data_IF_176878381958
#
_entry.id   IF_176878381958
#
_cell.length_a   1.000
_cell.length_b   1.000
_cell.length_c   1.000
_cell.angle_alpha   90.00
_cell.angle_beta   90.00
_cell.angle_gamma   90.00
#
_symmetry.space_group_name_H-M   'P 1'
#
loop_
_entity.id
_entity.type
_entity.pdbx_description
1 polymer ?
#
# COMPACT_ATOMS: atom_id res chain seq x y z
N UNK A 1 64.51 -1.26 17.88
CA UNK A 1 64.07 -1.80 16.27
C UNK A 1 62.93 -2.65 16.27
N UNK A 2 62.23 -3.39 17.13
CA UNK A 2 61.05 -4.26 17.33
C UNK A 2 60.18 -3.07 17.50
N UNK A 3 60.24 -1.99 18.20
CA UNK A 3 59.18 -1.26 18.54
C UNK A 3 58.31 -0.57 17.29
N UNK A 4 59.09 -0.85 16.13
CA UNK A 4 58.40 0.13 14.68
C UNK A 4 57.43 -0.88 13.79
N UNK A 5 57.64 -1.74 14.43
CA UNK A 5 56.76 -3.14 13.74
C UNK A 5 55.53 -2.92 14.58
N UNK A 6 55.45 -2.76 15.70
CA UNK A 6 54.43 -2.95 16.55
C UNK A 6 53.14 -1.74 16.19
N UNK A 7 53.75 -0.63 15.61
CA UNK A 7 53.25 0.71 15.12
C UNK A 7 52.19 0.19 14.11
N UNK A 8 52.52 -0.62 13.16
CA UNK A 8 51.59 -0.98 12.24
C UNK A 8 50.52 -1.94 12.37
N UNK A 9 50.16 -1.97 13.47
CA UNK A 9 49.01 -3.27 13.69
C UNK A 9 47.77 -2.35 14.51
N UNK A 10 48.72 -0.86 15.13
CA UNK A 10 47.27 0.10 15.31
C UNK A 10 46.40 0.90 14.42
N UNK A 11 47.03 0.70 12.90
CA UNK A 11 46.12 1.32 11.94
C UNK A 11 45.61 0.26 11.59
N UNK A 12 45.44 -1.32 11.70
CA UNK A 12 44.43 -1.80 11.07
C UNK A 12 43.23 -1.02 12.04
N UNK A 13 42.72 -0.23 10.73
CA UNK A 13 41.42 0.79 12.09
C UNK A 13 40.17 -0.42 11.55
N UNK A 14 39.50 -0.30 12.47
CA UNK A 14 38.26 -1.03 12.11
C UNK A 14 37.51 0.28 11.42
N UNK A 15 37.37 -0.37 10.33
CA UNK A 15 36.24 0.01 9.61
C UNK A 15 34.95 -0.38 9.53
N UNK A 16 34.82 0.09 10.75
CA UNK A 16 33.39 0.12 11.17
C UNK A 16 32.36 0.25 10.28
N UNK A 17 32.21 -0.70 8.85
CA UNK A 17 31.11 -0.67 8.27
C UNK A 17 29.60 -0.35 8.72
N UNK A 18 29.19 0.72 9.23
CA UNK A 18 28.12 0.87 9.78
C UNK A 18 26.87 0.68 8.42
N UNK A 19 26.85 -1.14 8.64
CA UNK A 19 25.75 -1.66 7.22
C UNK A 19 24.14 -0.76 8.14
N UNK A 20 24.33 0.47 7.39
CA UNK A 20 22.86 0.97 7.79
C UNK A 20 21.79 -0.19 6.82
N UNK A 21 21.46 -1.16 7.28
CA UNK A 21 20.10 -1.65 7.08
C UNK A 21 19.53 -1.15 6.63
N UNK A 22 19.15 -1.00 5.29
CA UNK A 22 17.83 -0.13 5.27
C UNK A 22 16.94 -1.24 4.95
N UNK A 23 16.00 -1.69 5.72
CA UNK A 23 14.81 -2.30 5.88
C UNK A 23 13.22 -1.92 4.76
N UNK A 24 13.71 -1.97 4.31
CA UNK A 24 12.20 -1.15 3.24
C UNK A 24 11.18 -2.41 3.67
N UNK A 25 9.93 -0.89 3.86
CA UNK A 25 8.51 -1.34 4.16
C UNK A 25 7.85 -2.86 3.83
N UNK A 26 7.30 -3.76 4.64
CA UNK A 26 7.01 -5.02 4.09
C UNK A 26 6.13 -4.63 2.17
N UNK A 27 6.62 -5.31 1.61
CA UNK A 27 6.07 -5.53 0.25
C UNK A 27 4.57 -5.73 0.23
N UNK A 28 4.15 -5.88 1.22
CA UNK A 28 2.46 -6.51 1.02
C UNK A 28 1.79 -5.29 1.42
N UNK A 29 2.45 -4.14 1.86
CA UNK A 29 1.52 -3.00 2.51
C UNK A 29 1.44 -2.29 1.17
N UNK A 30 2.10 -2.24 0.06
CA UNK A 30 1.66 -1.80 -1.11
C UNK A 30 1.32 -2.22 -2.04
N UNK A 31 1.60 -3.58 -1.97
CA UNK A 31 1.28 -4.07 -3.28
C UNK A 31 -0.06 -4.71 -3.55
N UNK A 32 -0.49 -4.44 -4.87
CA UNK A 32 -1.70 -4.08 -5.67
C UNK A 32 -2.28 -5.89 -5.09
N UNK A 33 -3.56 -5.28 -5.19
CA UNK A 33 -4.05 -6.94 -5.05
C UNK A 33 -4.28 -7.59 -6.42
N UNK A 34 -3.78 -8.75 -6.16
CA UNK A 34 -3.62 -9.74 -6.81
C UNK A 34 -5.16 -10.74 -7.71
N UNK A 35 -5.89 -10.94 -6.23
CA UNK A 35 -7.08 -11.46 -6.50
C UNK A 35 -8.17 -10.88 -7.50
N UNK A 36 -8.65 -11.74 -8.65
CA UNK A 36 -9.21 -11.40 -9.65
C UNK A 36 -10.57 -11.20 -9.29
N UNK A 37 -11.02 -9.76 -9.23
CA UNK A 37 -12.47 -9.38 -9.44
C UNK A 37 -13.94 -10.09 -10.43
N UNK A 38 -14.50 -10.10 -9.90
CA UNK A 38 -15.45 -10.72 -9.91
C UNK A 38 -16.46 -10.15 -10.63
N UNK A 39 -17.05 -9.23 -9.51
CA UNK A 39 -17.41 -7.74 -9.43
C UNK A 39 -16.81 -6.51 -9.37
N UNK A 40 -16.81 -5.39 -10.50
CA UNK A 40 -16.33 -4.38 -9.81
C UNK A 40 -17.63 -2.92 -10.23
N UNK A 41 -17.29 -2.15 -8.71
CA UNK A 41 -18.62 -1.25 -9.01
C UNK A 41 -17.44 -0.10 -8.81
N UNK A 42 -17.89 0.83 -9.56
CA UNK A 42 -17.41 1.89 -9.66
C UNK A 42 -17.71 3.49 -9.01
N UNK A 43 -17.09 4.24 -8.03
CA UNK A 43 -17.44 4.90 -7.05
C UNK A 43 -18.15 5.99 -7.61
N UNK A 44 -19.75 6.45 -7.46
CA UNK A 44 -19.46 7.83 -7.80
C UNK A 44 -19.08 8.91 -7.60
N UNK A 45 -19.20 9.92 -8.50
CA UNK A 45 -18.51 11.47 -7.91
C UNK A 45 -19.34 12.01 -6.96
N UNK A 46 -18.68 12.12 -5.62
CA UNK A 46 -19.38 13.29 -4.89
C UNK A 46 -19.96 14.25 -5.40
N UNK A 47 -20.93 14.70 -5.55
CA UNK A 47 -21.33 16.17 -5.69
C UNK A 47 -20.79 17.23 -5.01
N UNK A 48 -20.91 16.68 -3.61
CA UNK A 48 -19.58 17.91 -2.89
C UNK A 48 -18.45 18.09 -3.26
N UNK A 49 -18.05 16.91 -3.63
CA UNK A 49 -16.67 17.12 -4.22
C UNK A 49 -16.18 17.43 -5.74
N UNK A 50 -17.66 17.42 -6.47
CA UNK A 50 -17.16 18.24 -8.09
C UNK A 50 -17.37 19.50 -7.75
N UNK A 51 -18.07 20.35 -7.01
CA UNK A 51 -18.56 21.34 -6.67
C UNK A 51 -17.26 22.24 -5.86
N UNK A 52 -16.63 21.33 -5.13
CA UNK A 52 -14.98 22.07 -4.45
C UNK A 52 -14.03 21.55 -5.24
N UNK A 53 -13.51 20.99 -6.00
CA UNK A 53 -13.01 20.51 -7.43
C UNK A 53 -11.86 19.71 -6.56
N UNK A 54 -12.76 19.08 -5.90
CA UNK A 54 -11.76 17.83 -4.99
C UNK A 54 -11.43 16.73 -5.77
N UNK A 55 -10.13 16.50 -6.65
CA UNK A 55 -9.59 15.20 -6.94
C UNK A 55 -8.80 14.66 -6.32
N UNK A 56 -8.13 13.17 -6.84
CA UNK A 56 -6.88 12.38 -5.98
C UNK A 56 -7.44 10.76 -6.32
N UNK A 57 -6.67 10.34 -5.15
CA UNK A 57 -6.73 8.90 -5.47
C UNK A 57 -7.07 8.71 -3.90
N UNK A 58 -7.63 7.42 -4.01
CA UNK A 58 -8.17 6.58 -2.88
C UNK A 58 -7.34 5.61 -2.35
N UNK A 59 -6.61 5.24 -1.71
CA UNK A 59 -5.78 4.13 -1.72
C UNK A 59 -6.58 3.39 -0.27
N UNK A 60 -6.82 2.33 -0.30
CA UNK A 60 -7.72 1.31 0.31
C UNK A 60 -7.05 -0.09 0.39
N UNK A 61 -5.99 -0.94 1.55
CA UNK A 61 -5.86 -1.93 1.79
C UNK A 61 -7.12 -2.76 2.28
N UNK A 62 -6.81 -4.01 1.74
CA UNK A 62 -7.77 -4.68 1.70
C UNK A 62 -7.37 -6.05 1.86
N UNK A 63 -8.62 -7.43 2.58
CA UNK A 63 -7.85 -8.62 2.68
C UNK A 63 -9.09 -9.12 2.68
N UNK A 64 -9.07 -10.16 1.71
CA UNK A 64 -10.30 -10.89 0.43
C UNK A 64 -10.05 -12.20 1.30
N UNK A 65 -11.38 -12.80 2.00
CA UNK A 65 -11.30 -14.56 2.40
C UNK A 65 -11.32 -15.34 0.75
N UNK A 66 -11.24 -16.28 1.28
CA UNK A 66 -10.56 -17.16 0.40
C UNK A 66 -12.28 -17.62 -0.04
N UNK A 67 -13.26 -17.38 0.02
CA UNK A 67 -14.98 -17.16 -0.95
C UNK A 67 -15.01 -16.13 -1.38
N UNK A 68 -13.86 -15.41 -1.73
CA UNK A 68 -14.02 -13.97 -2.39
C UNK A 68 -14.59 -12.74 -2.19
N UNK A 69 -15.23 -12.94 -0.63
CA UNK A 69 -15.70 -11.57 0.01
C UNK A 69 -14.59 -10.83 0.60
N UNK A 70 -14.77 -9.47 0.83
CA UNK A 70 -14.06 -8.97 1.72
C UNK A 70 -14.09 -8.97 2.92
N UNK A 71 -13.16 -9.59 3.62
CA UNK A 71 -12.40 -9.85 4.89
C UNK A 71 -12.42 -8.19 5.84
N UNK A 72 -11.69 -7.83 5.70
CA UNK A 72 -11.11 -6.33 6.35
C UNK A 72 -10.76 -5.54 5.28
N UNK A 73 -10.91 -3.77 5.05
CA UNK A 73 -10.62 -2.58 4.93
C UNK A 73 -9.57 -2.28 5.55
N UNK A 74 -8.77 -1.12 5.24
CA UNK A 74 -8.32 -0.19 5.85
C UNK A 74 -7.89 1.00 5.12
N UNK A 75 -8.07 2.55 4.90
CA UNK A 75 -7.86 3.25 4.26
C UNK A 75 -6.39 3.74 4.39
N UNK A 76 -5.82 3.72 3.49
CA UNK A 76 -4.20 4.01 3.25
C UNK A 76 -3.93 5.40 3.18
N UNK A 77 -4.67 6.25 2.20
CA UNK A 77 -5.28 7.46 2.36
C UNK A 77 -5.79 7.85 1.25
N UNK A 78 -6.04 9.46 1.04
CA UNK A 78 -7.06 9.91 0.49
C UNK A 78 -8.63 10.87 0.85
N UNK A 79 -9.22 11.97 0.32
CA UNK A 79 -9.29 13.20 1.05
C UNK A 79 -10.86 12.44 1.49
N UNK A 80 -11.36 12.91 2.46
CA UNK A 80 -12.38 11.89 3.34
C UNK A 80 -13.48 11.74 2.93
N UNK A 81 -13.86 12.75 2.18
CA UNK A 81 -15.27 13.14 0.66
C UNK A 81 -15.31 11.80 -0.12
N UNK A 82 -14.07 11.71 -0.59
CA UNK A 82 -14.08 10.84 -1.71
C UNK A 82 -13.80 9.34 -1.19
N UNK A 83 -12.83 9.17 0.24
CA UNK A 83 -13.30 7.64 0.80
C UNK A 83 -14.38 7.18 1.34
N UNK A 84 -15.45 7.70 1.15
CA UNK A 84 -16.72 7.99 1.55
C UNK A 84 -17.37 7.01 0.39
N UNK A 85 -16.83 7.63 -0.98
CA UNK A 85 -17.77 7.23 -1.99
C UNK A 85 -17.08 5.98 -2.52
N UNK A 86 -15.62 5.64 -2.01
CA UNK A 86 -14.77 4.44 -2.33
C UNK A 86 -15.01 3.64 -1.54
N UNK A 87 -15.31 3.68 -0.40
CA UNK A 87 -15.94 2.63 0.52
C UNK A 87 -17.06 1.90 0.30
N UNK A 88 -18.13 2.63 -0.18
CA UNK A 88 -19.27 2.39 -0.70
C UNK A 88 -19.25 1.76 -1.87
N UNK A 89 -18.66 1.96 -2.55
CA UNK A 89 -18.10 0.59 -3.66
C UNK A 89 -17.59 -0.06 -3.67
N UNK A 90 -16.57 -0.36 -2.60
CA UNK A 90 -15.70 -1.49 -2.31
C UNK A 90 -16.45 -2.54 -1.55
N UNK A 91 -17.34 -2.20 -0.98
CA UNK A 91 -18.63 -3.16 -0.50
C UNK A 91 -19.21 -3.82 -1.34
N UNK A 92 -19.24 -3.59 -2.46
CA UNK A 92 -19.89 -4.06 -3.60
C UNK A 92 -19.17 -5.13 -4.55
N UNK A 93 -18.24 -5.10 -4.66
CA UNK A 93 -16.86 -5.98 -5.01
C UNK A 93 -17.16 -7.45 -4.51
N UNK A 94 -16.94 -7.73 -5.35
CA UNK A 94 -16.88 -9.47 -5.24
C UNK A 94 -15.91 -10.48 -5.97
N UNK A 95 -15.13 -10.94 -5.07
CA UNK A 95 -13.86 -11.67 -5.95
C UNK A 95 -13.93 -12.77 -6.29
N UNK A 96 -12.84 -13.55 -6.93
CA UNK A 96 -13.11 -14.93 -7.27
C UNK A 96 -12.53 -15.58 -6.54
N UNK A 97 -12.68 -16.75 -5.90
CA UNK A 97 -12.43 -17.91 -4.72
C UNK A 97 -11.10 -17.94 -5.06
N UNK A 98 -10.41 -18.52 -3.96
CA UNK A 98 -9.54 -18.80 -4.05
C UNK A 98 -8.52 -19.76 -2.77
N UNK A 99 -7.75 -20.62 -2.70
CA UNK A 99 -7.39 -21.31 -1.75
C UNK A 99 -6.75 -20.53 -0.05
N UNK A 100 -6.73 -19.45 0.02
CA UNK A 100 -6.61 -18.78 1.33
C UNK A 100 -6.37 -17.63 1.29
N UNK A 101 -6.71 -16.51 2.03
CA UNK A 101 -6.80 -14.91 2.24
C UNK A 101 -5.56 -14.37 0.89
N UNK A 102 -6.11 -13.05 0.61
CA UNK A 102 -5.23 -12.28 -0.53
C UNK A 102 -5.37 -10.93 0.24
N UNK A 103 -4.35 -10.57 0.25
CA UNK A 103 -4.04 -9.06 1.16
C UNK A 103 -3.55 -7.98 -0.17
N UNK A 104 -4.12 -6.85 -0.56
CA UNK A 104 -3.47 -5.55 -1.11
C UNK A 104 -3.89 -4.54 -1.10
N UNK A 105 -3.50 -3.48 -2.13
CA UNK A 105 -4.34 -2.12 -1.79
C UNK A 105 -4.62 -1.94 -3.08
N UNK A 106 -6.34 -1.36 -3.49
CA UNK A 106 -6.94 -1.33 -4.30
C UNK A 106 -6.78 0.64 -4.17
N UNK A 107 -6.95 0.77 -5.56
CA UNK A 107 -6.97 2.33 -5.77
C UNK A 107 -7.99 2.89 -6.65
N UNK A 108 -8.53 3.93 -6.44
CA UNK A 108 -9.46 4.62 -6.71
C UNK A 108 -9.58 6.35 -6.96
N UNK A 109 -9.30 6.31 -8.43
CA UNK A 109 -9.08 7.57 -9.21
C UNK A 109 -10.15 8.55 -9.44
N UNK A 110 -9.95 9.64 -8.69
CA UNK A 110 -11.57 11.13 -8.52
C UNK A 110 -10.59 11.69 -9.56
N UNK A 111 -11.03 11.47 -10.71
CA UNK A 111 -10.93 12.92 -11.70
C UNK A 111 -12.00 13.44 -12.42
N UNK A 112 -12.16 14.81 -12.54
CA UNK A 112 -13.44 15.54 -13.18
C UNK A 112 -13.28 14.24 -15.00
N UNK A 113 -14.34 14.73 -15.55
CA UNK A 113 -14.69 13.99 -16.68
C UNK A 113 -14.83 15.55 -17.15
N UNK A 114 -14.28 15.35 -18.46
CA UNK A 114 -14.75 16.80 -19.30
C UNK A 114 -16.10 15.96 -20.07
#
# INVERSE_FOLDING_TARGET
MSLQKMRRWAMVGLLAVVATTFHPLPAMAQAELTRKAKTKVMPPYPDLARRMNITGTVKVMVVVSPNGSLKDTKVVGGNPILVNAAMDALKKWKFEPADGESSGTVEFKFQPQD
#
